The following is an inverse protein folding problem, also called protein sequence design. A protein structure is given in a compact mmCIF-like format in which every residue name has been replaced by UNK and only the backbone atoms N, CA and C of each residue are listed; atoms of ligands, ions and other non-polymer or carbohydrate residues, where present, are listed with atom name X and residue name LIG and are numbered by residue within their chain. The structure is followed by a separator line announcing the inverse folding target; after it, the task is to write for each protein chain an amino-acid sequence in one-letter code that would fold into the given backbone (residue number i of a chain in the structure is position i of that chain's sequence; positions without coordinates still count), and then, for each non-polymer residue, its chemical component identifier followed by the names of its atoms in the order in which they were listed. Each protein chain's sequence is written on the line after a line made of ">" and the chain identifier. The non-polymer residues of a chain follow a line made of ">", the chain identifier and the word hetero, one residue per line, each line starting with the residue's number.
data_IF_569390916060
#
_entry.id   IF_569390916060
#
_cell.length_a   1.000
_cell.length_b   1.000
_cell.length_c   1.000
_cell.angle_alpha   90.00
_cell.angle_beta   90.00
_cell.angle_gamma   90.00
#
_symmetry.space_group_name_H-M   'P 1'
#
loop_
_entity.id
_entity.type
_entity.pdbx_description
1 polymer ?
#
# COMPACT_ATOMS: atom_id res chain seq x y z
N UNK A 1 -13.26 -18.01 -18.06
CA UNK A 1 -13.37 -16.71 -17.41
C UNK A 1 -11.67 -17.59 -16.62
N UNK A 2 -10.51 -16.45 -16.94
CA UNK A 2 -9.90 -17.16 -15.70
C UNK A 2 -10.17 -16.52 -14.50
N UNK A 3 -9.82 -16.93 -13.38
CA UNK A 3 -9.89 -16.52 -12.24
C UNK A 3 -8.39 -16.74 -11.27
N UNK A 4 -7.87 -16.26 -10.59
CA UNK A 4 -6.74 -16.19 -9.26
C UNK A 4 -7.38 -16.85 -8.46
N UNK A 5 -6.67 -18.24 -8.84
CA UNK A 5 -6.70 -19.00 -7.10
C UNK A 5 -6.03 -18.54 -5.47
N UNK A 6 -6.82 -18.79 -5.18
CA UNK A 6 -6.93 -18.27 -3.56
C UNK A 6 -5.18 -18.57 -2.97
N UNK A 7 -4.26 -19.90 -3.30
CA UNK A 7 -3.13 -20.04 -3.31
C UNK A 7 -2.49 -18.99 -4.47
N UNK A 8 -2.82 -18.35 -5.20
CA UNK A 8 -1.51 -17.41 -6.28
C UNK A 8 -1.90 -15.85 -5.27
N UNK A 9 -3.50 -15.53 -5.13
CA UNK A 9 -3.59 -14.17 -4.07
C UNK A 9 -2.63 -14.19 -2.65
N UNK A 10 -2.54 -15.33 -1.86
CA UNK A 10 -1.95 -15.44 -0.43
C UNK A 10 -0.12 -15.56 -0.90
N UNK A 11 0.33 -16.37 -2.03
CA UNK A 11 1.91 -15.70 -2.77
C UNK A 11 1.86 -14.33 -3.11
N UNK A 12 1.16 -13.70 -3.54
CA UNK A 12 1.28 -12.41 -3.98
C UNK A 12 1.22 -12.05 -2.92
N UNK A 13 0.30 -11.54 -2.14
CA UNK A 13 0.39 -10.83 -1.14
C UNK A 13 1.55 -10.92 0.11
N UNK A 14 2.09 -12.16 0.22
CA UNK A 14 3.28 -12.80 0.78
C UNK A 14 4.03 -12.27 0.16
N UNK A 15 4.50 -12.28 -1.36
CA UNK A 15 5.80 -11.89 -1.67
C UNK A 15 6.00 -10.37 -1.25
N UNK A 16 5.06 -9.70 -1.27
CA UNK A 16 5.03 -8.40 -1.28
C UNK A 16 4.97 -7.81 0.76
N UNK A 17 3.83 -8.44 1.29
CA UNK A 17 4.18 -8.15 2.87
C UNK A 17 5.45 -8.46 3.25
N UNK A 18 6.57 -9.31 2.51
CA UNK A 18 7.94 -9.35 2.99
C UNK A 18 8.83 -8.45 1.86
N UNK A 19 8.75 -8.57 0.36
CA UNK A 19 9.15 -7.94 -0.09
C UNK A 19 9.59 -6.37 -0.16
N UNK A 20 8.36 -5.80 0.44
CA UNK A 20 8.05 -4.45 0.22
C UNK A 20 9.50 -3.55 0.84
N UNK A 21 9.93 -3.73 1.92
CA UNK A 21 11.56 -2.99 2.33
C UNK A 21 12.04 -4.34 2.13
N UNK A 22 12.48 -5.72 1.72
CA UNK A 22 13.75 -6.67 2.03
C UNK A 22 13.95 -6.05 0.53
N UNK A 23 13.70 -6.03 -0.58
CA UNK A 23 13.62 -5.70 -1.82
C UNK A 23 13.98 -3.91 -2.34
N UNK A 24 13.79 -3.21 -0.93
CA UNK A 24 13.88 -1.90 -1.16
C UNK A 24 15.59 -1.71 -1.78
N UNK A 25 15.41 -0.48 -2.98
CA UNK A 25 16.78 0.18 -3.18
C UNK A 25 16.29 1.42 -3.15
N UNK A 26 17.52 2.57 -2.90
CA UNK A 26 17.48 3.91 -3.19
C UNK A 26 17.01 4.43 -4.68
N UNK A 27 17.53 3.82 -5.73
CA UNK A 27 17.14 4.06 -7.12
C UNK A 27 15.47 3.58 -7.56
N UNK A 28 15.42 2.50 -6.83
CA UNK A 28 14.03 1.96 -7.25
C UNK A 28 13.09 1.85 -6.40
N UNK A 29 13.50 2.31 -5.45
CA UNK A 29 12.39 2.08 -3.73
C UNK A 29 11.85 0.86 -3.94
N UNK A 30 10.46 0.68 -4.08
CA UNK A 30 9.58 -0.75 -3.55
C UNK A 30 9.46 -1.30 -4.90
N UNK A 31 10.31 -0.96 -5.87
CA UNK A 31 9.20 -1.41 -7.42
C UNK A 31 10.04 -2.70 -7.78
N UNK A 32 10.88 -3.15 -6.64
CA UNK A 32 11.38 -5.17 -7.19
C UNK A 32 10.46 -6.00 -6.02
N UNK A 33 9.90 -5.40 -4.87
CA UNK A 33 8.86 -6.04 -4.00
C UNK A 33 8.02 -6.19 -4.76
N UNK A 34 7.46 -4.93 -5.40
CA UNK A 34 5.70 -5.01 -6.25
C UNK A 34 6.37 -6.02 -7.52
N UNK A 35 7.17 -5.97 -8.35
CA UNK A 35 7.81 -7.34 -9.21
C UNK A 35 7.18 -8.34 -8.80
N UNK A 36 8.00 -8.99 -7.83
CA UNK A 36 8.37 -10.20 -7.08
C UNK A 36 6.44 -10.41 -6.72
N UNK A 37 5.85 -9.70 -6.35
CA UNK A 37 4.12 -9.88 -5.43
C UNK A 37 3.02 -9.80 -7.18
N UNK A 38 3.86 -9.65 -8.21
CA UNK A 38 3.00 -9.83 -9.56
C UNK A 38 3.34 -11.05 -9.88
N UNK A 39 4.72 -11.51 -9.83
CA UNK A 39 5.00 -12.77 -10.77
C UNK A 39 4.16 -13.67 -10.63
N UNK A 40 3.94 -14.45 -9.01
CA UNK A 40 2.97 -15.52 -9.22
C UNK A 40 1.59 -15.18 -9.97
N UNK A 41 0.67 -13.96 -9.98
CA UNK A 41 -0.19 -13.49 -10.93
C UNK A 41 -0.32 -13.69 -12.09
N UNK A 42 0.59 -13.38 -13.02
CA UNK A 42 1.45 -13.38 -14.12
C UNK A 42 1.47 -14.77 -14.80
N UNK A 43 2.37 -15.80 -13.93
CA UNK A 43 2.57 -17.00 -14.05
C UNK A 43 1.49 -17.60 -14.31
N UNK A 44 -0.11 -17.50 -13.42
CA UNK A 44 -0.99 -17.80 -13.51
C UNK A 44 -1.94 -17.45 -14.54
N UNK A 45 -1.93 -16.64 -15.04
CA UNK A 45 -2.74 -15.60 -16.04
C UNK A 45 -2.36 -15.87 -17.68
N UNK A 46 -1.18 -16.34 -17.39
CA UNK A 46 -0.47 -16.37 -19.41
C UNK A 46 0.16 -17.68 -19.14
N UNK A 47 0.13 -18.23 -20.14
CA UNK A 47 0.72 -19.56 -20.73
C UNK A 47 2.10 -19.69 -21.15
N UNK A 48 2.22 -18.70 -22.11
CA UNK A 48 3.80 -18.33 -22.45
C UNK A 48 4.52 -17.72 -21.39
N UNK A 49 5.94 -17.96 -21.94
CA UNK A 49 6.97 -16.95 -21.33
C UNK A 49 7.00 -15.64 -21.98
N UNK A 50 6.75 -15.60 -23.51
CA UNK A 50 6.78 -14.33 -23.80
C UNK A 50 5.65 -13.29 -23.23
N UNK A 51 3.97 -14.02 -23.18
CA UNK A 51 2.99 -12.97 -22.43
C UNK A 51 3.55 -12.26 -21.06
N UNK A 52 4.14 -13.49 -20.17
CA UNK A 52 4.45 -13.43 -18.88
C UNK A 52 5.47 -12.44 -18.87
N UNK A 53 6.20 -12.19 -19.84
CA UNK A 53 7.28 -11.22 -20.29
C UNK A 53 6.78 -9.48 -20.46
N UNK A 54 6.02 -10.01 -20.87
CA UNK A 54 5.24 -8.54 -21.74
C UNK A 54 4.28 -7.97 -20.48
N UNK A 55 3.67 -9.21 -19.58
CA UNK A 55 2.89 -7.99 -18.72
C UNK A 55 3.73 -7.35 -17.18
N UNK A 56 4.51 -8.74 -16.90
CA UNK A 56 5.84 -8.37 -16.35
C UNK A 56 6.86 -6.88 -16.10
N UNK A 57 6.82 -6.74 -17.61
CA UNK A 57 7.35 -5.63 -18.14
C UNK A 57 6.42 -4.40 -17.46
N UNK A 58 4.88 -4.50 -17.19
CA UNK A 58 4.37 -3.33 -16.84
C UNK A 58 4.57 -2.92 -14.91
N UNK A 59 5.43 -3.74 -14.62
CA UNK A 59 5.13 -3.68 -13.10
C UNK A 59 6.56 -3.22 -13.07
N UNK A 60 7.87 -3.14 -13.55
CA UNK A 60 9.07 -2.59 -13.86
C UNK A 60 9.30 -1.21 -13.77
N UNK A 61 7.95 -0.83 -13.98
CA UNK A 61 7.89 0.70 -14.01
C UNK A 61 7.94 1.59 -12.25
N UNK A 62 8.82 2.33 -11.90
CA UNK A 62 8.88 2.77 -10.77
C UNK A 62 7.54 2.89 -9.56
N UNK A 63 7.94 2.30 -8.75
CA UNK A 63 6.96 2.44 -7.62
C UNK A 63 7.36 2.59 -6.21
N UNK A 64 6.57 3.38 -5.33
CA UNK A 64 7.17 3.67 -4.30
C UNK A 64 5.49 4.33 -3.19
N UNK A 65 5.21 3.39 -1.97
CA UNK A 65 3.98 4.38 -1.45
C UNK A 65 4.38 4.18 0.08
N UNK A 66 3.28 4.51 1.17
CA UNK A 66 3.65 4.02 2.10
C UNK A 66 3.13 2.58 2.22
N UNK A 67 3.68 1.52 2.65
CA UNK A 67 3.65 -0.16 2.35
C UNK A 67 2.78 -0.76 2.66
N UNK A 68 1.81 -0.23 4.09
CA UNK A 68 0.90 -0.84 4.61
C UNK A 68 -0.39 -0.92 3.78
N UNK A 69 -0.80 0.75 3.38
CA UNK A 69 -1.95 1.12 2.91
C UNK A 69 -1.63 1.04 1.35
N UNK A 70 -0.48 1.10 0.82
CA UNK A 70 0.17 0.48 -0.49
C UNK A 70 -0.46 -0.80 -0.55
N UNK A 71 -0.43 -1.75 -0.10
CA UNK A 71 -0.82 -2.76 -0.68
C UNK A 71 -2.21 -3.00 -1.18
N UNK A 72 -3.27 -2.08 -0.81
CA UNK A 72 -4.47 -2.16 -1.86
C UNK A 72 -4.08 -1.74 -3.28
N UNK A 73 -2.98 -1.05 -3.89
CA UNK A 73 -2.53 -1.16 -4.85
C UNK A 73 -2.27 -2.78 -5.30
N UNK A 74 -1.25 -3.08 -5.11
CA UNK A 74 -0.97 -4.78 -5.06
C UNK A 74 -1.88 -5.33 -5.51
N UNK A 75 -2.95 -5.18 -4.31
CA UNK A 75 -4.39 -6.09 -4.19
C UNK A 75 -4.87 -5.62 -6.17
N UNK A 76 -5.21 -4.25 -5.78
CA UNK A 76 -6.26 -4.06 -7.00
C UNK A 76 -5.24 -4.69 -8.24
N UNK A 77 -3.91 -4.26 -8.25
CA UNK A 77 -3.37 -4.79 -9.63
C UNK A 77 -3.53 -6.21 -10.12
N UNK A 78 -3.46 -6.85 -9.11
CA UNK A 78 -3.83 -8.30 -9.30
C UNK A 78 -5.19 -8.30 -10.08
N UNK A 79 -6.31 -7.99 -9.84
CA UNK A 79 -7.44 -7.84 -9.91
C UNK A 79 -7.54 -6.93 -11.49
N UNK A 80 -6.82 -6.05 -11.67
CA UNK A 80 -6.83 -5.26 -13.24
C UNK A 80 -6.02 -6.37 -14.45
N UNK A 81 -5.27 -6.93 -13.75
CA UNK A 81 -4.67 -8.33 -14.84
C UNK A 81 -5.18 -9.11 -14.79
N UNK A 82 -6.14 -9.47 -13.90
CA UNK A 82 -6.95 -10.79 -14.21
C UNK A 82 -8.17 -10.44 -15.16
N UNK A 83 -8.69 -9.17 -15.33
CA UNK A 83 -9.64 -8.21 -16.03
C UNK A 83 -8.84 -8.12 -17.16
N UNK A 84 -8.02 -7.95 -17.27
CA UNK A 84 -6.97 -7.64 -18.65
C UNK A 84 -6.93 -9.04 -19.48
N UNK A 85 -6.35 -10.25 -19.10
CA UNK A 85 -6.36 -11.15 -19.22
C UNK A 85 -7.68 -12.21 -19.74
N UNK A 86 -8.84 -11.91 -19.00
CA UNK A 86 -10.28 -12.57 -19.42
C UNK A 86 -10.84 -11.61 -20.72
N UNK A 87 -9.81 -10.36 -21.48
CA UNK A 87 -10.16 -9.35 -22.60
C UNK A 87 -10.88 -8.05 -22.37
N UNK A 88 -11.22 -7.63 -20.81
CA UNK A 88 -11.73 -6.32 -21.14
C UNK A 88 -10.35 -5.20 -21.67
N UNK A 89 -10.85 -4.04 -22.11
CA UNK A 89 -10.19 -3.33 -22.56
C UNK A 89 -8.90 -2.28 -21.60
N UNK A 90 -8.27 -3.15 -20.78
CA UNK A 90 -7.07 -2.34 -20.52
C UNK A 90 -5.98 -2.74 -20.86
N UNK A 91 -5.19 -2.24 -20.92
CA UNK A 91 -3.76 -1.96 -21.60
C UNK A 91 -2.50 -1.45 -20.05
N UNK A 92 -1.78 -2.14 -20.18
CA UNK A 92 -0.30 -2.16 -19.41
C UNK A 92 -0.44 -0.45 -18.68
N UNK A 93 -0.29 0.49 -19.72
CA UNK A 93 -0.28 1.39 -19.40
C UNK A 93 -1.61 2.04 -18.72
N UNK A 94 -2.47 1.90 -18.69
CA UNK A 94 -4.22 2.28 -17.86
C UNK A 94 -3.41 1.62 -16.31
N UNK A 95 -3.12 0.43 -16.42
CA UNK A 95 -2.64 -0.14 -15.18
C UNK A 95 -1.56 0.72 -14.52
N UNK A 96 -0.68 1.32 -14.92
CA UNK A 96 0.47 2.09 -14.71
C UNK A 96 0.22 3.90 -14.00
N UNK A 97 -0.51 4.33 -14.90
CA UNK A 97 -1.76 5.16 -14.62
C UNK A 97 -2.03 4.92 -13.33
N UNK A 98 -2.95 4.29 -12.94
CA UNK A 98 -3.90 4.15 -11.87
C UNK A 98 -2.75 3.92 -10.80
N UNK A 99 -1.72 3.06 -10.93
CA UNK A 99 -0.35 3.05 -9.90
C UNK A 99 0.16 4.27 -9.88
N UNK A 100 0.43 4.50 -10.52
CA UNK A 100 1.17 6.01 -10.00
C UNK A 100 0.42 7.26 -9.76
N UNK A 101 -1.17 7.31 -9.74
CA UNK A 101 -1.98 8.41 -9.52
C UNK A 101 -2.40 8.06 -8.10
N UNK A 102 -1.83 6.78 -7.83
CA UNK A 102 -2.42 6.57 -6.06
C UNK A 102 -1.23 6.34 -5.74
N UNK A 103 -0.04 6.53 -5.85
CA UNK A 103 1.36 6.26 -4.94
C UNK A 103 1.01 7.70 -3.70
N UNK A 104 1.03 8.83 -4.39
CA UNK A 104 1.43 10.34 -3.48
C UNK A 104 0.03 10.47 -2.40
N UNK A 105 -1.42 10.01 -2.76
CA UNK A 105 -2.40 9.88 -1.73
C UNK A 105 -2.42 9.14 -1.32
N UNK A 106 -2.07 7.77 -1.41
CA UNK A 106 -1.58 6.94 -0.19
C UNK A 106 -0.57 7.00 0.40
N UNK A 107 0.90 7.41 0.02
CA UNK A 107 1.61 7.59 1.09
C UNK A 107 1.24 8.41 1.67
N UNK A 108 0.57 9.61 1.69
CA UNK A 108 -0.14 10.67 2.45
C UNK A 108 -0.85 10.14 3.94
N UNK A 109 -2.13 9.37 3.32
CA UNK A 109 -3.00 8.58 4.44
C UNK A 109 -1.83 7.63 4.84
N UNK A 110 -1.15 7.28 4.78
CA UNK A 110 -0.18 6.00 5.22
C UNK A 110 0.69 6.85 6.36
N UNK A 111 1.27 7.07 5.89
CA UNK A 111 2.13 8.20 6.72
C UNK A 111 1.27 8.82 7.64
N UNK A 112 0.54 9.68 7.41
CA UNK A 112 -0.08 10.11 8.50
C UNK A 112 -0.99 9.21 9.65
N UNK A 113 -1.56 7.78 9.48
CA UNK A 113 -1.84 7.09 9.68
C UNK A 113 -1.12 6.36 10.97
N UNK A 114 -0.35 5.51 10.12
CA UNK A 114 0.80 4.65 10.17
C UNK A 114 1.71 5.00 11.51
N UNK A 115 2.75 5.79 10.33
CA UNK A 115 3.83 6.33 10.91
C UNK A 115 3.57 7.87 12.08
N UNK A 116 2.64 8.31 11.71
CA UNK A 116 2.25 9.57 11.85
C UNK A 116 1.47 9.69 13.48
N UNK A 117 0.98 8.44 13.09
CA UNK A 117 0.08 8.05 14.90
C UNK A 117 -0.37 6.53 15.26
N UNK A 118 0.12 5.66 14.67
CA UNK A 118 -0.21 4.33 15.08
C UNK A 118 1.62 3.69 15.72
N UNK A 119 2.27 4.27 15.38
CA UNK A 119 3.54 3.69 15.51
C UNK A 119 4.04 4.83 16.76
N UNK A 120 3.63 6.07 17.14
CA UNK A 120 3.96 6.73 18.35
C UNK A 120 2.74 6.46 19.12
N UNK A 121 1.73 6.04 18.94
CA UNK A 121 0.96 5.28 20.09
C UNK A 121 1.56 4.02 20.79
N UNK A 122 2.09 3.73 19.91
CA UNK A 122 2.46 1.98 20.14
C UNK A 122 3.36 2.17 21.10
N UNK A 123 4.44 2.88 20.79
CA UNK A 123 5.84 2.97 21.13
C UNK A 123 5.48 3.64 22.50
N UNK A 124 4.49 4.78 22.74
CA UNK A 124 4.20 5.39 24.07
C UNK A 124 3.83 4.44 25.13
N UNK A 125 2.70 3.98 24.86
CA UNK A 125 2.28 2.56 25.45
C UNK A 125 3.66 1.57 26.14
N UNK A 126 4.40 1.09 24.81
CA UNK A 126 5.30 0.15 25.24
C UNK A 126 6.37 0.58 26.11
N UNK A 127 6.71 1.99 26.29
CA UNK A 127 7.25 2.81 27.00
C UNK A 127 6.89 2.84 28.48
N UNK A 128 5.72 3.07 28.37
CA UNK A 128 5.00 3.20 29.93
C UNK A 128 5.35 2.27 30.70
N UNK A 129 5.25 0.58 29.63
CA UNK A 129 5.21 -0.10 30.35
C UNK A 129 6.81 -1.50 30.21
N UNK A 130 7.60 -0.46 29.87
CA UNK A 130 8.93 -0.63 30.02
C UNK A 130 9.65 -0.08 30.96
N UNK A 131 9.22 0.34 32.56
CA UNK A 131 10.02 1.09 33.59
C UNK A 131 10.62 0.02 34.07
N UNK A 132 11.40 0.68 35.00
CA UNK A 132 12.02 -0.20 35.58
C UNK A 132 13.07 -1.63 34.94
N UNK A 133 13.43 -1.36 33.56
CA UNK A 133 13.93 -2.15 32.72
C UNK A 133 13.28 -3.76 32.29
N UNK A 134 11.69 -3.82 32.38
CA UNK A 134 10.72 -4.71 32.36
C UNK A 134 10.94 -5.08 30.47
N UNK A 135 11.18 -5.72 29.89
CA UNK A 135 11.54 -6.29 28.49
C UNK A 135 9.40 -6.44 27.72
N UNK A 136 8.57 -6.29 28.72
CA UNK A 136 6.72 -6.79 28.64
C UNK A 136 6.82 -5.41 27.31
N UNK A 137 7.35 -3.89 27.65
CA UNK A 137 6.52 -2.96 26.37
C UNK A 137 7.04 -3.46 24.90
N UNK A 138 8.18 -3.79 24.70
CA UNK A 138 9.25 -4.35 23.64
C UNK A 138 8.21 -5.64 23.12
N UNK A 139 7.71 -6.49 24.16
CA UNK A 139 7.59 -7.61 23.72
C UNK A 139 6.02 -7.55 23.48
N UNK A 140 4.96 -6.35 23.89
CA UNK A 140 3.84 -6.05 23.16
C UNK A 140 3.63 -5.56 21.86
N UNK A 141 4.46 -4.53 22.29
CA UNK A 141 5.01 -3.92 20.57
C UNK A 141 5.33 -4.45 19.55
N UNK A 142 6.05 -5.50 19.52
CA UNK A 142 6.25 -6.30 18.36
C UNK A 142 5.11 -7.39 18.41
N UNK A 143 4.43 -7.80 19.12
CA UNK A 143 3.32 -8.61 19.52
C UNK A 143 2.09 -8.13 18.23
N UNK A 144 1.49 -6.44 18.84
CA UNK A 144 0.65 -6.04 18.60
C UNK A 144 1.26 -5.45 17.19
N UNK A 145 1.89 -5.03 16.51
CA UNK A 145 3.00 -4.37 15.41
C UNK A 145 2.22 -5.74 14.61
N UNK A 146 3.16 -6.59 14.77
CA UNK A 146 2.75 -7.79 13.43
C UNK A 146 1.66 -8.40 13.13
N UNK A 147 0.81 -8.59 14.56
CA UNK A 147 -0.35 -8.49 14.07
C UNK A 147 -1.54 -7.93 13.37
N UNK A 148 -1.40 -6.80 13.69
CA UNK A 148 -2.18 -5.30 12.91
C UNK A 148 -1.68 -5.19 11.53
N UNK A 149 -0.26 -5.40 11.17
CA UNK A 149 0.01 -5.06 9.82
C UNK A 149 0.02 -6.49 9.37
N UNK A 150 0.00 -7.84 9.49
CA UNK A 150 -0.24 -8.73 9.04
C UNK A 150 -1.72 -8.95 8.12
N UNK A 151 -2.81 -8.80 9.61
CA UNK A 151 -4.00 -9.03 8.98
C UNK A 151 -4.66 -7.65 8.79
N UNK A 152 -4.48 -6.54 8.72
CA UNK A 152 -4.44 -5.19 8.19
C UNK A 152 -4.39 -5.13 6.76
N UNK A 153 -2.91 -5.40 6.49
CA UNK A 153 -2.31 -5.67 5.12
C UNK A 153 -3.09 -6.79 4.14
N UNK A 154 -3.45 -8.04 4.57
CA UNK A 154 -4.36 -8.67 4.41
C UNK A 154 -5.74 -8.39 4.10
N UNK A 155 -6.20 -7.68 5.02
CA UNK A 155 -7.81 -7.22 4.31
C UNK A 155 -7.73 -6.01 3.38
N UNK A 156 -6.87 -5.28 3.51
CA UNK A 156 -6.29 -4.51 2.44
C UNK A 156 -6.12 -5.26 1.04
N UNK A 157 -5.41 -5.96 1.00
CA UNK A 157 -4.98 -6.63 -0.32
C UNK A 157 -6.00 -7.18 -1.05
N UNK A 158 -6.87 -8.35 -0.28
CA UNK A 158 -8.29 -8.83 -0.63
C UNK A 158 -9.52 -7.58 -1.07
N UNK A 159 -9.29 -6.88 -0.33
CA UNK A 159 -10.12 -5.70 -0.92
C UNK A 159 -9.76 -4.30 -2.13
N UNK A 160 -8.35 -4.53 -2.09
CA UNK A 160 -7.87 -3.95 -3.17
C UNK A 160 -8.35 -4.74 -4.61
N UNK A 161 -8.11 -6.53 -4.59
CA UNK A 161 -7.83 -7.55 -5.45
C UNK A 161 -9.92 -7.33 -5.67
N UNK A 162 -10.71 -7.21 -4.99
CA UNK A 162 -11.70 -7.09 -5.12
C UNK A 162 -12.21 -6.14 -5.71
N UNK A 163 -11.73 -5.10 -5.74
CA UNK A 163 -12.05 -3.64 -6.27
C UNK A 163 -11.13 -3.60 -7.54
N UNK A 164 -10.31 -4.49 -7.73
CA UNK A 164 -9.33 -4.39 -8.97
C UNK A 164 -10.41 -4.90 -10.25
N UNK A 165 -11.27 -5.69 -9.81
CA UNK A 165 -12.47 -6.24 -10.76
C UNK A 165 -13.47 -5.57 -11.30
N UNK A 166 -13.91 -4.92 -10.25
CA UNK A 166 -14.60 -3.60 -10.18
C UNK A 166 -14.07 -2.49 -10.74
N UNK A 167 -13.17 -1.70 -11.01
CA UNK A 167 -12.72 -0.98 -10.93
C UNK A 167 -12.10 -0.35 -12.87
N UNK A 168 -12.74 -1.80 -13.38
CA UNK A 168 -12.54 -1.45 -14.54
C UNK A 168 -13.89 -0.91 -15.32
N UNK A 169 -15.29 -1.02 -14.40
CA UNK A 169 -16.08 -0.28 -14.77
C UNK A 169 -16.33 1.35 -14.29
N UNK A 170 -15.51 1.24 -13.04
CA UNK A 170 -15.33 2.45 -12.18
C UNK A 170 -14.19 3.63 -13.15
N UNK A 171 -13.05 3.32 -14.20
CA UNK A 171 -12.34 3.55 -14.52
C UNK A 171 -12.48 3.89 -15.85
N UNK A 172 -13.24 3.29 -16.79
CA UNK A 172 -13.80 3.41 -17.95
C UNK A 172 -15.42 4.01 -18.05
N UNK A 173 -16.02 4.42 -17.14
CA UNK A 173 -17.04 4.84 -16.67
C UNK A 173 -16.96 6.16 -16.70
N UNK A 174 -18.39 6.88 -16.99
CA UNK A 174 -17.97 8.06 -16.75
C UNK A 174 -17.97 8.87 -15.06
N UNK A 175 -17.88 8.06 -14.60
CA UNK A 175 -17.66 8.48 -12.94
C UNK A 175 -15.86 8.58 -13.14
N UNK A 176 -14.94 7.67 -13.80
CA UNK A 176 -14.02 7.40 -13.29
C UNK A 176 -12.97 9.04 -13.01
N UNK A 177 -13.21 10.34 -13.29
CA UNK A 177 -12.74 11.51 -13.39
C UNK A 177 -12.85 12.02 -11.70
N UNK A 178 -14.35 11.87 -11.23
CA UNK A 178 -14.73 11.90 -10.11
C UNK A 178 -14.25 11.54 -9.27
N UNK A 179 -14.30 10.08 -9.18
CA UNK A 179 -13.35 9.68 -8.32
C UNK A 179 -12.09 9.82 -8.00
N UNK A 180 -11.26 9.87 -9.26
CA UNK A 180 -9.59 10.14 -8.99
C UNK A 180 -9.44 11.70 -8.40
N UNK A 181 -10.80 12.55 -8.37
CA UNK A 181 -10.45 13.93 -7.90
C UNK A 181 -11.13 13.75 -6.32
N UNK A 182 -11.66 12.77 -6.20
CA UNK A 182 -12.67 12.51 -4.42
C UNK A 182 -10.91 12.06 -3.67
N UNK A 183 -10.07 11.42 -4.28
CA UNK A 183 -9.24 10.69 -3.65
C UNK A 183 -7.88 11.32 -3.29
N UNK A 184 -7.70 12.40 -4.51
CA UNK A 184 -6.82 13.41 -3.98
C UNK A 184 -6.99 14.31 -3.48
N UNK A 185 -8.01 14.97 -3.60
CA UNK A 185 -9.06 15.85 -2.65
C UNK A 185 -8.78 15.35 -1.33
N UNK A 186 -9.52 13.98 -0.56
CA UNK A 186 -9.11 13.18 0.71
C UNK A 186 -7.92 13.03 0.93
N UNK A 187 -6.57 12.57 -0.17
CA UNK A 187 -5.59 12.91 0.49
C UNK A 187 -4.86 14.16 0.72
N UNK A 188 -4.78 14.97 0.04
CA UNK A 188 -4.52 16.21 0.23
C UNK A 188 -5.18 17.14 1.60
N UNK A 189 -6.72 16.55 1.96
CA UNK A 189 -6.86 17.04 3.64
C UNK A 189 -6.24 16.44 4.31
N UNK A 190 -6.51 15.26 4.35
CA UNK A 190 -5.80 14.37 5.33
C UNK A 190 -4.09 15.21 5.53
N UNK A 191 -3.41 15.35 4.54
CA UNK A 191 -2.17 15.64 4.68
C UNK A 191 -2.15 17.25 5.30
N UNK A 192 -3.10 17.58 4.87
CA UNK A 192 -3.14 19.41 5.76
C UNK A 192 -3.66 19.63 6.92
N UNK A 193 -4.52 18.47 7.53
CA UNK A 193 -4.99 18.41 9.05
C UNK A 193 -3.73 17.91 9.22
N UNK A 194 -2.56 16.56 8.93
CA UNK A 194 -1.37 16.59 9.65
C UNK A 194 -0.63 16.98 9.75
N UNK A 195 -0.34 18.07 8.79
CA UNK A 195 0.91 19.40 8.57
C UNK A 195 0.52 20.48 9.69
N UNK A 196 -0.88 20.70 9.97
CA UNK A 196 -1.48 21.58 10.93
C UNK A 196 -1.64 21.30 12.84
N UNK A 197 -1.65 19.80 12.08
CA UNK A 197 -1.56 18.91 13.92
C UNK A 197 0.16 18.92 14.07
N UNK A 198 1.16 18.92 13.65
CA UNK A 198 2.25 19.11 13.82
C UNK A 198 3.01 20.23 14.62
N UNK A 199 2.33 21.58 13.56
CA UNK A 199 2.81 23.20 13.60
C UNK A 199 2.27 23.12 15.20
N UNK A 200 1.13 23.01 15.35
CA UNK A 200 0.58 23.19 16.60
C UNK A 200 1.35 22.28 17.89
N UNK A 201 1.77 21.41 18.13
CA UNK A 201 2.99 20.24 18.50
C UNK A 201 4.06 21.17 18.71
N UNK A 202 4.83 21.37 17.49
CA UNK A 202 5.98 22.51 17.14
C UNK A 202 5.58 23.94 18.40
N UNK A 203 4.96 24.69 18.12
CA UNK A 203 4.54 25.68 18.39
C UNK A 203 4.39 25.98 20.30
N UNK A 204 4.13 24.52 20.69
CA UNK A 204 3.67 24.41 22.10
C UNK A 204 4.63 23.93 22.80
N UNK A 205 5.60 23.06 21.89
CA UNK A 205 7.14 22.95 22.17
C UNK A 205 7.78 23.90 22.83
N UNK A 206 8.29 24.44 21.56
CA UNK A 206 8.83 26.07 21.43
C UNK A 206 8.30 27.15 22.54
N UNK A 207 7.04 26.89 22.90
CA UNK A 207 6.92 27.94 24.02
C UNK A 207 7.18 27.34 25.09
N UNK A 208 6.82 26.05 25.53
CA UNK A 208 7.33 26.01 26.99
C UNK A 208 8.70 26.30 27.10
N UNK A 209 9.75 25.47 26.27
CA UNK A 209 11.08 25.79 26.26
C UNK A 209 11.60 27.41 26.47
N UNK A 210 11.04 28.45 26.50
CA UNK A 210 10.83 29.88 26.22
C UNK A 210 10.55 30.15 27.51
N UNK A 211 9.73 28.96 28.16
CA UNK A 211 9.79 29.93 29.77
C UNK A 211 10.78 29.15 30.90
N UNK A 212 11.51 28.40 30.66
CA UNK A 212 12.78 27.50 31.37
C UNK A 212 14.11 28.37 30.93
#
# INVERSE_FOLDING_TARGET
>A
MKKLSAKTLKKSFLSWYYGHLTCFSQEHMQTFGYLCSMVPVVEELYETKQEQKEALKTYSAFFNTEPQIGTLVVGMTAGLEEAKANGEPIDGETINGIRAGLMGPLAGIGDSLIVGTLIPILLGIGLGLSGNGSPLGAILYIVVWNLLMFFGMRFIYYKGYEMGGKAVELLVGPQAQAIRESIVMIGTMVIGAVAASWINICLLYTSDAADE
#
